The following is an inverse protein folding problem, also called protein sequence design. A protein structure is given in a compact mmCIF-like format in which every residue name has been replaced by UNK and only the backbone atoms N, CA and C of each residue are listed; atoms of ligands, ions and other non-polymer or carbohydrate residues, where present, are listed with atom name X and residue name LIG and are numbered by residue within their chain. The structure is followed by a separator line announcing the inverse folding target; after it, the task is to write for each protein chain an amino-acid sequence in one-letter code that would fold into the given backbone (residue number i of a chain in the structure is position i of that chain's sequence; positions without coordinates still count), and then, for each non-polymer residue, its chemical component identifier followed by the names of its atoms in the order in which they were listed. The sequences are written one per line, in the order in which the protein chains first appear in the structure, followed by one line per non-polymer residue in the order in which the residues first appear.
data_IF_225829173207
#
_entry.id   IF_225829173207
#
_cell.length_a   1.000
_cell.length_b   1.000
_cell.length_c   1.000
_cell.angle_alpha   90.00
_cell.angle_beta   90.00
_cell.angle_gamma   90.00
#
_symmetry.space_group_name_H-M   'P 1'
#
loop_
_entity.id
_entity.type
_entity.pdbx_description
1 polymer ?
#
# COMPACT_ATOMS: atom_id res chain seq x y z
N UNK A 1 3.92 -0.47 -11.20
CA UNK A 1 5.09 0.26 -12.16
C UNK A 1 6.46 -0.45 -11.57
N UNK A 2 7.34 -0.83 -12.92
CA UNK A 2 8.29 -1.67 -12.47
C UNK A 2 10.02 -1.00 -13.00
N UNK A 3 9.85 -0.32 -13.67
CA UNK A 3 10.86 0.25 -14.18
C UNK A 3 10.94 2.19 -14.43
N UNK A 4 11.41 2.65 -13.94
CA UNK A 4 11.71 4.35 -13.57
C UNK A 4 11.51 4.81 -14.77
N UNK A 5 11.51 4.80 -16.34
CA UNK A 5 10.71 5.15 -16.92
C UNK A 5 9.37 5.32 -17.13
N UNK A 6 8.79 3.72 -16.25
CA UNK A 6 7.37 3.47 -16.43
C UNK A 6 6.62 4.67 -15.57
N UNK A 7 7.30 5.17 -14.50
CA UNK A 7 7.16 6.37 -13.59
C UNK A 7 7.42 7.60 -14.50
N UNK A 8 8.04 8.00 -14.96
CA UNK A 8 8.77 9.10 -16.20
C UNK A 8 7.28 9.06 -17.19
N UNK A 9 6.86 8.10 -17.69
CA UNK A 9 6.07 8.32 -18.87
C UNK A 9 4.70 8.22 -18.26
N UNK A 10 4.41 7.88 -17.24
CA UNK A 10 3.39 8.19 -16.05
C UNK A 10 3.17 9.28 -15.22
N UNK A 11 4.17 9.99 -14.47
CA UNK A 11 4.46 11.10 -13.94
C UNK A 11 3.82 12.33 -14.27
N UNK A 12 3.55 13.06 -15.84
CA UNK A 12 2.88 14.19 -16.09
C UNK A 12 1.52 13.56 -16.24
N UNK A 13 1.04 12.62 -16.50
CA UNK A 13 -0.41 12.39 -16.33
C UNK A 13 -1.04 11.96 -14.38
N UNK A 14 0.01 11.34 -13.74
CA UNK A 14 -0.36 11.44 -12.42
C UNK A 14 -0.28 13.19 -11.89
N UNK A 15 0.23 13.66 -12.17
CA UNK A 15 0.33 15.41 -11.47
C UNK A 15 -0.53 16.05 -12.13
N UNK A 16 -1.20 15.91 -13.40
CA UNK A 16 -2.00 16.35 -14.07
C UNK A 16 -3.52 16.05 -13.08
N UNK A 17 -3.53 15.00 -12.87
CA UNK A 17 -4.94 14.12 -12.81
C UNK A 17 -5.25 13.78 -10.49
N UNK A 18 -3.78 14.41 -10.46
CA UNK A 18 -4.21 14.38 -8.62
C UNK A 18 -3.62 13.43 -8.20
N UNK A 19 -2.95 12.49 -8.91
CA UNK A 19 -2.23 10.89 -7.92
C UNK A 19 -1.15 11.82 -6.73
N UNK A 20 -1.57 11.09 -5.56
CA UNK A 20 -0.46 11.28 -4.54
C UNK A 20 0.72 10.31 -4.08
N UNK A 21 1.03 9.10 -5.64
CA UNK A 21 1.89 8.50 -5.28
C UNK A 21 1.80 7.36 -5.78
N UNK A 22 2.76 6.53 -5.61
CA UNK A 22 3.21 5.01 -7.00
C UNK A 22 3.31 4.13 -5.76
N UNK A 23 2.53 2.61 -6.17
CA UNK A 23 2.66 1.40 -5.84
C UNK A 23 3.73 0.41 -5.68
N UNK A 24 4.81 0.36 -5.45
CA UNK A 24 5.88 -0.08 -5.93
C UNK A 24 5.37 -1.99 -5.26
N UNK A 25 5.63 -2.89 -6.02
CA UNK A 25 5.08 -3.96 -6.13
C UNK A 25 6.17 -4.78 -5.86
N UNK A 26 6.65 -5.30 -4.45
CA UNK A 26 8.01 -6.40 -3.93
C UNK A 26 7.44 -7.46 -3.61
N UNK A 27 6.12 -8.27 -3.67
CA UNK A 27 5.96 -9.05 -3.28
C UNK A 27 5.31 -10.41 -4.29
N UNK A 28 4.44 -9.27 -5.47
CA UNK A 28 4.34 -10.63 -6.47
C UNK A 28 4.51 -9.64 -7.59
N UNK A 29 5.52 -8.90 -7.51
CA UNK A 29 5.58 -7.85 -8.81
C UNK A 29 7.51 -8.47 -9.10
N UNK A 30 7.90 -7.35 -9.87
CA UNK A 30 9.53 -7.45 -10.35
C UNK A 30 10.24 -6.75 -9.22
N UNK A 31 9.98 -5.38 -8.02
CA UNK A 31 10.64 -4.70 -7.66
C UNK A 31 11.52 -5.29 -6.81
N UNK A 32 12.53 -5.04 -6.69
CA UNK A 32 13.48 -5.92 -6.08
C UNK A 32 14.81 -4.63 -5.36
N UNK A 33 15.28 -4.72 -4.44
CA UNK A 33 16.08 -3.68 -3.78
C UNK A 33 17.25 -2.85 -3.98
N UNK A 34 17.26 -3.52 -5.39
CA UNK A 34 18.71 -3.36 -6.53
C UNK A 34 18.01 -1.91 -7.05
N UNK A 35 16.91 -1.88 -7.83
CA UNK A 35 16.27 -1.10 -8.53
C UNK A 35 15.32 0.09 -7.74
N UNK A 36 14.59 -0.50 -6.05
CA UNK A 36 14.03 0.68 -5.28
C UNK A 36 14.49 2.01 -5.52
N UNK A 37 15.75 2.14 -5.64
CA UNK A 37 16.53 3.38 -5.45
C UNK A 37 16.55 4.61 -6.56
N UNK A 38 16.24 3.53 -7.63
CA UNK A 38 15.72 4.41 -8.93
C UNK A 38 14.36 4.62 -9.47
N UNK A 39 13.33 3.52 -8.95
CA UNK A 39 12.13 4.12 -8.70
C UNK A 39 11.76 5.00 -7.88
N UNK A 40 12.42 4.81 -6.72
CA UNK A 40 12.12 6.13 -5.97
C UNK A 40 12.35 7.50 -6.21
N UNK A 41 13.47 7.65 -6.62
CA UNK A 41 14.14 9.15 -7.33
C UNK A 41 13.45 9.43 -8.32
N UNK A 42 12.63 8.27 -9.51
CA UNK A 42 11.43 8.80 -10.29
C UNK A 42 10.09 9.29 -9.73
N UNK A 43 10.04 9.11 -8.31
CA UNK A 43 8.75 9.14 -7.76
C UNK A 43 9.31 10.50 -7.37
N UNK A 44 10.14 10.66 -6.38
CA UNK A 44 10.74 12.19 -6.24
C UNK A 44 10.47 13.01 -6.92
N UNK A 45 11.17 12.86 -8.43
CA UNK A 45 11.07 13.97 -9.55
C UNK A 45 9.57 14.42 -9.76
N UNK A 46 8.52 13.60 -9.43
CA UNK A 46 7.44 14.08 -10.39
C UNK A 46 6.45 14.26 -8.69
N UNK A 47 7.09 14.67 -7.33
CA UNK A 47 6.32 14.98 -6.44
C UNK A 47 5.27 13.73 -6.03
N UNK A 48 5.57 12.26 -6.20
CA UNK A 48 4.80 11.39 -6.08
C UNK A 48 5.77 9.98 -4.72
N UNK A 49 4.50 10.30 -4.18
CA UNK A 49 5.04 9.33 -2.78
C UNK A 49 5.30 7.73 -3.39
N UNK A 50 6.80 7.46 -3.13
CA UNK A 50 6.67 6.10 -3.11
C UNK A 50 6.62 5.32 -2.14
N UNK A 51 5.63 3.92 -2.70
CA UNK A 51 5.19 3.20 -1.81
C UNK A 51 5.39 1.94 -1.81
N UNK A 52 6.19 0.83 -1.03
CA UNK A 52 7.06 -0.16 -1.54
C UNK A 52 5.90 -1.52 -0.93
N UNK A 53 5.54 -2.31 -1.31
CA UNK A 53 5.38 -3.55 -0.87
C UNK A 53 6.20 -4.18 -0.55
N UNK A 54 6.27 -5.08 0.78
CA UNK A 54 7.41 -6.10 0.45
C UNK A 54 7.17 -7.42 0.87
N UNK A 55 7.27 -8.55 0.74
CA UNK A 55 7.01 -9.83 0.51
C UNK A 55 7.25 -10.73 1.79
N UNK A 56 7.23 -9.91 2.83
CA UNK A 56 7.86 -10.95 4.31
C UNK A 56 7.83 -9.64 5.28
N UNK A 57 6.99 -9.91 6.76
CA UNK A 57 7.20 -9.22 7.77
C UNK A 57 8.16 -9.45 8.81
N UNK A 58 9.41 -8.85 8.17
CA UNK A 58 11.08 -9.10 8.34
C UNK A 58 11.34 -7.34 8.89
N UNK A 59 11.44 -7.33 9.92
CA UNK A 59 11.95 -6.12 10.32
C UNK A 59 13.30 -5.14 9.45
N UNK A 60 14.62 -6.53 9.01
CA UNK A 60 15.14 -6.46 8.27
C UNK A 60 14.91 -6.31 6.93
N UNK A 61 14.12 -5.89 6.51
CA UNK A 61 13.40 -5.84 5.32
C UNK A 61 12.32 -4.71 4.86
N UNK A 62 11.69 -4.05 6.04
CA UNK A 62 11.10 -3.22 6.32
C UNK A 62 12.00 -1.57 5.69
N UNK A 63 13.15 -2.14 7.49
CA UNK A 63 13.91 -0.52 6.99
C UNK A 63 14.68 -0.36 6.00
N UNK A 64 15.20 -1.75 5.91
CA UNK A 64 16.21 -1.82 4.51
C UNK A 64 15.27 -1.52 2.91
N UNK A 65 13.88 -1.40 3.10
CA UNK A 65 13.09 -0.54 1.47
C UNK A 65 12.84 0.90 2.08
N UNK A 66 12.97 0.76 3.59
CA UNK A 66 12.66 2.49 3.78
C UNK A 66 14.35 3.30 3.53
N UNK A 67 15.26 2.85 3.88
CA UNK A 67 16.76 2.80 3.30
C UNK A 67 16.93 3.22 1.80
N UNK A 68 16.41 2.81 1.06
CA UNK A 68 16.32 2.37 -0.09
C UNK A 68 15.98 3.93 -0.96
N UNK A 69 14.94 4.64 0.17
CA UNK A 69 14.17 5.61 0.12
C UNK A 69 13.02 5.96 -0.69
N UNK A 70 12.00 4.60 -0.15
CA UNK A 70 10.79 4.51 -0.23
C UNK A 70 9.78 5.37 1.06
N UNK A 71 8.98 6.11 1.14
CA UNK A 71 8.33 6.98 1.82
C UNK A 71 7.20 6.08 2.45
N UNK A 72 6.81 5.22 1.63
CA UNK A 72 6.11 4.12 2.50
C UNK A 72 5.83 2.43 2.29
N UNK A 73 5.69 1.91 3.08
CA UNK A 73 6.32 0.61 3.64
C UNK A 73 4.28 -0.16 3.35
N UNK A 74 4.05 -1.23 2.91
CA UNK A 74 2.80 -2.00 3.17
C UNK A 74 3.70 -3.51 3.59
N UNK A 75 3.15 -4.20 4.10
CA UNK A 75 3.25 -5.63 4.70
C UNK A 75 2.70 -6.39 4.43
N UNK A 76 2.71 -7.51 3.75
CA UNK A 76 1.30 -8.35 3.84
C UNK A 76 1.14 -9.17 5.02
N UNK A 77 0.03 -9.94 5.12
CA UNK A 77 -0.14 -11.03 5.91
C UNK A 77 0.00 -10.64 7.56
N UNK A 78 -0.35 -9.32 7.82
CA UNK A 78 -0.47 -9.52 9.38
C UNK A 78 -1.73 -9.53 10.07
N UNK A 79 -1.58 -10.78 10.17
CA UNK A 79 -2.55 -11.28 11.10
C UNK A 79 -2.95 -11.19 12.60
N UNK A 80 -2.44 -10.22 13.69
CA UNK A 80 -2.48 -10.02 14.79
C UNK A 80 -1.52 -9.23 15.46
N UNK A 81 -1.59 -8.48 16.54
CA UNK A 81 -1.57 -7.47 17.33
C UNK A 81 0.17 -7.49 17.64
N UNK A 82 0.89 -8.52 17.62
CA UNK A 82 2.26 -8.70 17.74
C UNK A 82 3.09 -8.49 16.57
N UNK A 83 2.34 -9.37 14.96
CA UNK A 83 2.54 -8.95 14.04
C UNK A 83 2.49 -7.08 13.46
N UNK A 84 1.21 -6.56 13.72
CA UNK A 84 1.43 -5.22 13.28
C UNK A 84 2.49 -4.48 14.15
N UNK A 85 2.82 -5.02 15.01
CA UNK A 85 3.46 -3.99 16.36
C UNK A 85 5.04 -4.25 15.71
N UNK A 86 5.26 -5.79 15.08
CA UNK A 86 6.76 -5.71 14.64
C UNK A 86 6.79 -4.79 13.54
N UNK A 87 5.72 -4.61 12.02
CA UNK A 87 5.63 -3.83 11.42
C UNK A 87 6.44 -2.13 11.57
N UNK A 88 5.70 -2.01 13.07
CA UNK A 88 5.95 -0.50 13.96
C UNK A 88 7.47 -0.53 13.92
N UNK A 89 8.28 -1.52 14.90
CA UNK A 89 9.53 -1.89 15.40
C UNK A 89 10.20 -1.76 14.12
N UNK A 90 9.75 -2.44 13.04
CA UNK A 90 10.74 -2.27 11.23
C UNK A 90 10.85 -1.09 10.88
N UNK A 91 9.69 -0.26 11.40
CA UNK A 91 9.58 1.37 10.55
C UNK A 91 10.16 2.21 11.36
N UNK A 92 9.67 2.58 12.83
CA UNK A 92 10.47 3.74 13.09
C UNK A 92 10.85 3.45 14.06
N UNK A 93 12.37 4.84 14.30
CA UNK A 93 13.38 4.53 15.18
C UNK A 93 13.39 4.44 16.98
N UNK A 94 14.25 3.92 17.64
CA UNK A 94 13.57 4.57 19.01
C UNK A 94 13.77 5.86 19.13
N UNK A 95 12.74 5.91 20.04
CA UNK A 95 12.27 4.63 20.99
C UNK A 95 10.95 4.18 20.67
N UNK A 96 10.03 4.87 19.55
CA UNK A 96 9.01 4.61 18.98
C UNK A 96 9.20 3.16 18.75
N UNK A 97 10.43 2.67 17.84
CA UNK A 97 10.38 1.52 17.49
C UNK A 97 11.89 0.60 17.55
N UNK A 98 12.48 0.38 16.49
CA UNK A 98 13.89 -0.21 16.84
C UNK A 98 14.23 -0.62 15.25
N UNK A 99 14.17 0.32 14.32
CA UNK A 99 14.91 0.54 13.00
C UNK A 99 16.43 0.91 13.13
N UNK A 100 16.86 0.61 12.67
CA UNK A 100 18.47 0.36 12.55
C UNK A 100 19.12 1.60 12.23
N UNK A 101 19.92 1.88 13.33
CA UNK A 101 20.11 3.58 13.76
C UNK A 101 21.09 3.90 12.28
N UNK A 102 20.18 4.61 10.57
CA UNK A 102 21.45 4.56 10.00
C UNK A 102 20.26 5.37 9.15
N UNK A 103 20.94 6.21 8.20
CA UNK A 103 20.34 7.53 7.47
C UNK A 103 19.51 6.90 5.94
N UNK A 104 18.92 7.05 5.25
CA UNK A 104 18.42 6.92 3.94
C UNK A 104 19.05 7.28 3.03
N UNK A 105 18.87 7.11 1.53
CA UNK A 105 18.93 7.84 0.66
C UNK A 105 18.40 9.02 0.50
N UNK A 106 16.93 9.49 1.33
CA UNK A 106 16.19 10.70 1.44
C UNK A 106 16.99 11.70 2.47
N UNK A 107 17.83 10.98 3.84
CA UNK A 107 18.10 11.70 4.85
C UNK A 107 20.15 12.21 4.40
N UNK A 108 20.18 12.11 2.91
CA UNK A 108 21.80 12.69 2.99
C UNK A 108 21.80 14.07 2.73
N UNK A 109 22.14 14.31 3.54
CA UNK A 109 22.52 15.70 3.69
C UNK A 109 21.00 16.48 4.55
N UNK A 110 20.65 15.61 5.44
CA UNK A 110 19.19 16.11 6.40
C UNK A 110 19.56 16.35 7.75
N UNK A 111 19.89 16.98 7.85
CA UNK A 111 19.89 17.39 9.41
C UNK A 111 18.19 16.44 10.49
N UNK A 112 18.60 16.14 11.18
CA UNK A 112 17.81 15.24 12.50
C UNK A 112 16.53 14.29 11.67
N UNK A 113 17.47 13.52 10.10
CA UNK A 113 16.95 12.70 9.32
C UNK A 113 15.90 11.93 10.56
N UNK A 114 16.01 10.88 10.91
CA UNK A 114 15.57 10.27 12.03
C UNK A 114 14.11 10.69 12.64
N UNK A 115 14.08 11.95 13.38
CA UNK A 115 13.14 12.46 13.69
C UNK A 115 11.94 13.04 12.55
N UNK A 116 12.53 13.61 11.67
CA UNK A 116 11.86 13.50 10.31
C UNK A 116 10.81 12.55 9.92
N UNK A 117 12.05 11.59 9.48
CA UNK A 117 11.30 10.13 9.16
C UNK A 117 10.43 9.39 10.05
N UNK A 118 10.84 9.24 11.12
CA UNK A 118 9.32 8.95 11.97
C UNK A 118 8.29 9.54 11.98
N UNK A 119 8.43 10.83 12.03
CA UNK A 119 7.18 11.60 11.24
C UNK A 119 6.50 11.57 10.13
N UNK A 120 7.58 11.08 9.04
CA UNK A 120 7.14 11.00 7.97
C UNK A 120 6.83 10.13 6.97
N UNK A 121 7.22 8.41 7.59
CA UNK A 121 7.29 7.39 6.93
C UNK A 121 5.79 6.62 7.07
N UNK A 122 5.22 6.59 6.08
CA UNK A 122 4.16 5.72 6.09
C UNK A 122 4.01 4.39 6.55
N UNK A 123 2.92 3.84 7.28
CA UNK A 123 3.09 2.31 7.50
C UNK A 123 1.76 1.84 7.34
N UNK A 124 1.77 0.48 6.31
CA UNK A 124 0.53 0.01 5.97
C UNK A 124 0.67 -1.52 5.91
N UNK A 125 -0.44 -2.01 6.75
CA UNK A 125 -0.48 -3.44 6.67
C UNK A 125 -1.87 -3.89 6.08
N UNK A 126 -1.53 -4.89 5.40
CA UNK A 126 -2.28 -5.70 4.60
C UNK A 126 -3.50 -6.81 5.53
N UNK A 127 -4.54 -6.56 5.54
CA UNK A 127 -5.89 -7.24 6.60
C UNK A 127 -5.81 -8.25 5.05
N UNK A 128 -5.73 -9.34 5.00
CA UNK A 128 -5.79 -10.37 3.93
C UNK A 128 -6.23 -11.44 4.50
N UNK A 129 -6.11 -11.62 5.81
CA UNK A 129 -6.67 -13.55 5.93
C UNK A 129 -8.12 -13.08 7.21
N UNK A 130 -8.74 -14.30 7.03
CA UNK A 130 -9.89 -14.32 7.77
C UNK A 130 -9.13 -13.89 9.26
N UNK A 131 -8.50 -14.79 9.81
CA UNK A 131 -7.47 -14.48 11.34
C UNK A 131 -7.55 -13.11 11.51
N UNK A 132 -6.55 -12.30 10.20
CA UNK A 132 -6.68 -10.71 10.83
C UNK A 132 -7.70 -10.05 11.15
N UNK A 133 -8.96 -10.57 10.08
CA UNK A 133 -10.95 -10.24 10.52
C UNK A 133 -11.20 -10.35 12.15
N UNK A 134 -10.79 -11.53 12.39
CA UNK A 134 -11.24 -12.20 13.65
C UNK A 134 -10.08 -11.27 14.97
N UNK A 135 -9.29 -11.11 14.52
CA UNK A 135 -8.08 -10.30 15.39
C UNK A 135 -7.95 -8.61 14.99
N UNK A 136 -9.05 -8.68 14.34
CA UNK A 136 -9.12 -7.31 14.10
C UNK A 136 -9.17 -5.87 15.34
N UNK A 137 -9.99 -6.01 16.54
CA UNK A 137 -9.68 -5.07 17.56
C UNK A 137 -8.20 -5.18 18.11
N UNK A 138 -7.59 -6.31 18.49
CA UNK A 138 -6.08 -6.25 19.04
C UNK A 138 -5.35 -5.02 17.64
N UNK A 139 -5.63 -5.65 16.34
CA UNK A 139 -4.95 -5.32 15.45
C UNK A 139 -4.73 -3.81 15.32
N UNK A 140 -6.14 -3.23 15.77
CA UNK A 140 -6.29 -1.61 15.47
C UNK A 140 -6.35 -0.93 16.75
N UNK A 141 -5.68 -1.54 18.03
CA UNK A 141 -4.63 -1.18 19.26
C UNK A 141 -3.76 -0.72 19.01
N UNK A 142 -3.28 -1.51 17.96
CA UNK A 142 -1.38 -1.32 17.98
C UNK A 142 -1.55 0.66 17.38
N UNK A 143 -0.39 1.19 17.99
CA UNK A 143 -0.39 2.42 17.53
C UNK A 143 1.04 3.04 16.50
N UNK A 144 1.32 3.80 15.75
CA UNK A 144 1.85 3.90 14.96
C UNK A 144 2.00 3.25 13.20
N UNK A 145 0.85 2.46 13.40
CA UNK A 145 0.11 1.89 11.99
C UNK A 145 -0.80 3.07 10.97
N UNK A 146 -0.41 3.45 10.04
CA UNK A 146 -1.34 4.76 9.62
C UNK A 146 -2.66 4.17 8.48
N UNK A 147 -2.47 2.89 7.97
CA UNK A 147 -3.30 2.59 7.14
C UNK A 147 -3.60 1.00 6.89
N UNK A 148 -4.10 0.57 7.76
CA UNK A 148 -5.07 -0.17 7.85
C UNK A 148 -5.77 -1.10 6.56
N UNK A 149 -4.95 -1.90 5.47
CA UNK A 149 -5.69 -2.17 4.32
C UNK A 149 -6.19 -3.42 3.87
N UNK A 150 -7.40 -3.70 3.66
CA UNK A 150 -8.15 -4.73 3.14
C UNK A 150 -8.03 -5.54 1.85
N UNK A 151 -6.97 -6.30 1.78
CA UNK A 151 -7.27 -6.41 0.17
C UNK A 151 -7.94 -8.07 0.42
N UNK A 152 -8.55 -8.57 -1.32
CA UNK A 152 -9.66 -9.36 -1.38
C UNK A 152 -8.83 -10.72 -1.56
N UNK A 153 -8.26 -10.43 -2.10
CA UNK A 153 -7.65 -11.89 -3.34
C UNK A 153 -7.33 -13.06 -2.18
N UNK A 154 -6.00 -12.85 -1.41
CA UNK A 154 -6.21 -14.04 -0.32
C UNK A 154 -7.30 -13.56 0.75
N UNK A 155 -8.16 -12.61 1.18
CA UNK A 155 -8.99 -12.75 2.22
C UNK A 155 -10.31 -14.03 1.54
N UNK A 156 -10.35 -13.42 0.23
CA UNK A 156 -11.48 -14.75 -0.02
C UNK A 156 -10.84 -16.15 -0.16
N UNK A 157 -9.67 -16.21 -0.72
CA UNK A 157 -8.78 -17.51 -0.73
C UNK A 157 -8.63 -17.92 0.80
N UNK A 158 -8.39 -17.35 2.15
CA UNK A 158 -8.31 -17.77 3.35
C UNK A 158 -9.82 -17.88 3.89
N UNK A 159 -10.99 -17.46 3.25
CA UNK A 159 -11.97 -17.92 3.94
C UNK A 159 -12.85 -19.48 2.97
N UNK A 160 -12.31 -19.38 2.11
CA UNK A 160 -12.01 -21.05 0.98
C UNK A 160 -13.11 -20.49 0.04
N UNK A 161 -12.78 -19.11 -0.49
CA UNK A 161 -13.40 -18.79 -2.08
C UNK A 161 -12.53 -18.44 -2.53
N UNK A 162 -11.43 -19.23 -2.81
CA UNK A 162 -10.22 -19.11 -3.56
C UNK A 162 -10.55 -18.97 -4.96
N UNK A 163 -10.19 -17.55 -5.57
CA UNK A 163 -10.79 -16.62 -6.70
C UNK A 163 -12.20 -16.43 -7.27
N UNK A 164 -13.10 -16.25 -5.76
CA UNK A 164 -14.48 -15.42 -5.90
C UNK A 164 -14.43 -14.43 -4.84
N UNK A 165 -13.98 -13.41 -5.13
CA UNK A 165 -13.91 -11.87 -4.61
C UNK A 165 -15.17 -11.32 -4.53
N UNK A 166 -16.07 -12.07 -5.14
CA UNK A 166 -17.58 -11.26 -5.07
C UNK A 166 -18.85 -12.16 -4.39
N UNK A 167 -18.28 -13.34 -3.27
CA UNK A 167 -18.85 -14.55 -2.81
C UNK A 167 -19.21 -13.05 -1.68
N UNK A 168 -20.80 -13.30 -1.51
CA UNK A 168 -21.12 -12.42 -0.52
C UNK A 168 -20.47 -12.52 1.14
N UNK A 169 -20.24 -13.71 1.12
CA UNK A 169 -19.79 -13.70 2.59
C UNK A 169 -18.43 -12.88 2.72
N UNK A 170 -17.33 -12.78 1.80
CA UNK A 170 -16.38 -12.46 1.61
C UNK A 170 -16.45 -10.72 1.24
N UNK A 171 -17.75 -10.60 0.92
CA UNK A 171 -17.91 -8.96 0.87
C UNK A 171 -18.61 -8.47 1.82
N UNK A 172 -19.16 -9.06 2.37
CA UNK A 172 -19.72 -8.98 3.76
C UNK A 172 -18.53 -8.64 5.00
N UNK A 173 -18.12 -9.88 5.32
CA UNK A 173 -16.61 -9.52 6.18
C UNK A 173 -15.77 -8.42 5.47
N UNK A 174 -15.68 -8.12 4.46
CA UNK A 174 -14.63 -7.04 4.01
C UNK A 174 -15.05 -6.00 4.42
N UNK A 175 -16.72 -5.88 3.75
CA UNK A 175 -17.31 -4.35 4.30
C UNK A 175 -17.64 -4.16 5.91
N UNK A 176 -17.23 -5.28 6.54
CA UNK A 176 -17.70 -4.97 7.83
C UNK A 176 -16.26 -4.67 8.56
N UNK A 177 -14.88 -5.20 8.36
CA UNK A 177 -14.02 -4.72 8.57
C UNK A 177 -13.22 -3.51 7.95
N UNK A 178 -13.84 -2.89 7.12
CA UNK A 178 -13.84 -1.20 6.60
C UNK A 178 -14.59 -0.28 7.44
N UNK A 179 -15.82 -0.89 8.20
CA UNK A 179 -16.75 -0.04 9.27
C UNK A 179 -16.35 -0.44 10.79
N UNK A 180 -15.61 -1.32 10.58
CA UNK A 180 -14.90 -1.48 12.20
C UNK A 180 -13.05 -0.30 12.15
N UNK A 181 -12.94 -0.39 10.95
CA UNK A 181 -11.92 0.52 10.83
C UNK A 181 -11.46 1.87 10.96
N UNK A 182 -12.89 2.12 9.88
CA UNK A 182 -13.29 3.84 9.99
C UNK A 182 -14.12 3.96 11.82
N UNK A 183 -15.14 2.84 12.11
CA UNK A 183 -15.46 3.56 13.45
C UNK A 183 -14.71 3.70 15.05
N UNK A 184 -13.65 2.77 14.50
CA UNK A 184 -11.96 2.53 15.60
C UNK A 184 -11.36 4.37 15.31
N UNK A 185 -11.59 4.88 14.51
CA UNK A 185 -10.93 6.45 14.03
C UNK A 185 -9.64 6.04 13.12
N UNK A 186 -9.24 4.90 13.04
CA UNK A 186 -8.25 4.43 12.22
C UNK A 186 -8.48 4.76 10.38
N UNK A 187 -7.62 4.50 9.91
CA UNK A 187 -7.44 4.76 8.31
C UNK A 187 -7.82 3.81 7.62
N UNK A 188 -8.88 3.23 7.06
CA UNK A 188 -9.20 2.22 6.26
C UNK A 188 -8.03 2.36 4.90
N UNK A 189 -7.93 1.19 4.22
CA UNK A 189 -7.50 1.60 2.76
C UNK A 189 -7.83 0.19 1.63
N UNK A 190 -8.37 0.23 0.51
CA UNK A 190 -8.56 -0.22 -0.43
C UNK A 190 -8.00 -0.69 -1.78
N UNK A 191 -8.11 -1.62 -2.63
CA UNK A 191 -7.92 -1.54 -3.86
C UNK A 191 -9.24 -1.61 -4.56
N UNK A 192 -9.32 -0.67 -5.72
CA UNK A 192 -10.61 -0.40 -6.31
C UNK A 192 -10.41 0.03 -7.56
N UNK A 193 -11.71 -0.07 -8.52
CA UNK A 193 -11.61 0.25 -9.60
C UNK A 193 -12.81 1.36 -9.55
N UNK A 194 -12.92 1.83 -11.00
CA UNK A 194 -14.01 3.12 -11.23
C UNK A 194 -15.30 2.47 -10.94
N UNK A 195 -15.58 0.96 -11.07
CA UNK A 195 -17.02 0.55 -11.09
C UNK A 195 -17.21 0.32 -9.35
N UNK A 196 -16.41 0.50 -8.67
CA UNK A 196 -16.46 -0.05 -7.25
C UNK A 196 -16.22 1.48 -6.06
N UNK A 197 -15.10 2.49 -6.81
CA UNK A 197 -14.82 3.43 -5.90
C UNK A 197 -15.59 4.14 -4.93
N UNK A 198 -17.01 4.80 -5.44
CA UNK A 198 -17.86 4.86 -4.65
C UNK A 198 -18.33 4.22 -3.41
N UNK A 199 -18.04 3.08 -3.54
CA UNK A 199 -18.88 1.84 -2.61
C UNK A 199 -17.50 2.23 -1.28
N UNK A 200 -15.90 2.33 -1.75
CA UNK A 200 -15.33 2.57 -0.35
C UNK A 200 -15.33 3.72 -0.06
N UNK A 201 -15.53 4.86 -0.83
CA UNK A 201 -15.89 6.29 -0.54
C UNK A 201 -16.91 6.21 0.77
N UNK A 202 -18.24 5.43 0.16
CA UNK A 202 -19.56 5.66 1.20
C UNK A 202 -19.25 5.59 2.49
N UNK A 203 -17.96 4.04 2.64
CA UNK A 203 -17.47 3.11 3.66
C UNK A 203 -16.51 4.39 4.21
N UNK A 204 -15.83 5.20 4.12
CA UNK A 204 -15.06 6.07 4.98
C UNK A 204 -13.85 5.94 4.52
N UNK A 205 -13.34 4.82 3.66
CA UNK A 205 -11.84 4.67 2.93
C UNK A 205 -11.57 5.74 2.55
N UNK A 206 -10.05 5.98 2.69
CA UNK A 206 -9.33 7.36 2.57
C UNK A 206 -7.97 6.84 1.60
N UNK A 207 -7.80 5.80 1.76
CA UNK A 207 -6.57 5.39 1.12
C UNK A 207 -7.02 4.51 -0.17
N UNK A 208 -7.22 4.84 -1.69
CA UNK A 208 -7.63 4.61 -3.00
C UNK A 208 -6.45 3.74 -3.39
N UNK A 209 -6.27 2.80 -3.71
CA UNK A 209 -5.32 1.61 -4.29
C UNK A 209 -6.07 1.46 -5.63
N UNK A 210 -5.79 1.78 -7.26
CA UNK A 210 -5.90 1.38 -8.32
C UNK A 210 -5.28 0.71 -9.35
N UNK A 211 -5.17 0.08 -10.10
CA UNK A 211 -3.97 -0.54 -11.37
C UNK A 211 -4.04 0.04 -12.36
N UNK A 212 -3.09 0.00 -13.57
CA UNK A 212 -3.32 0.59 -14.72
C UNK A 212 -3.96 -0.49 -15.63
N UNK A 213 -3.95 -1.49 -15.55
CA UNK A 213 -4.60 -3.01 -16.60
C UNK A 213 -6.08 -2.38 -16.70
N UNK A 214 -6.79 -1.85 -16.01
CA UNK A 214 -8.07 -1.24 -16.22
C UNK A 214 -8.22 -0.47 -17.27
N UNK A 215 -7.46 0.38 -16.44
CA UNK A 215 -7.83 1.79 -17.63
C UNK A 215 -7.01 1.54 -19.07
N UNK A 216 -6.28 0.63 -18.81
CA UNK A 216 -4.84 -0.18 -21.04
C UNK A 216 -6.69 -0.88 -21.45
N UNK A 217 -7.15 -1.32 -20.86
CA UNK A 217 -8.13 -1.89 -21.34
C UNK A 217 -9.33 -1.77 -22.18
N UNK A 218 -9.87 -0.58 -21.16
CA UNK A 218 -11.21 0.55 -21.12
C UNK A 218 -10.77 1.48 -22.07
N UNK A 219 -9.22 1.59 -22.30
CA UNK A 219 -9.07 2.96 -23.17
C UNK A 219 -8.45 2.12 -24.81
N UNK A 220 -7.71 0.97 -24.82
CA UNK A 220 -7.89 0.44 -25.85
C UNK A 220 -8.88 0.03 -26.86
N UNK A 221 -10.05 -0.80 -25.59
CA UNK A 221 -11.48 -0.85 -26.57
C UNK A 221 -11.95 0.26 -27.23
N UNK A 222 -12.17 1.23 -26.19
CA UNK A 222 -12.51 2.06 -26.79
C UNK A 222 -12.11 3.03 -28.25
N UNK A 223 -11.27 2.42 -28.51
CA UNK A 223 -9.67 3.01 -29.87
C UNK A 223 -10.46 1.73 -30.78
N UNK A 224 -10.17 0.70 -30.42
CA UNK A 224 -10.92 0.13 -31.41
C UNK A 224 -12.29 -0.14 -31.99
N UNK A 225 -13.03 0.48 -30.83
CA UNK A 225 -14.20 0.45 -31.47
C UNK A 225 -14.74 1.98 -32.40
N UNK A 226 -14.08 2.65 -32.34
CA UNK A 226 -13.66 3.56 -33.45
C UNK A 226 -13.61 3.18 -34.88
N UNK A 227 -12.37 2.23 -34.46
CA UNK A 227 -11.44 1.66 -35.56
C UNK A 227 -12.55 0.78 -36.26
N UNK A 228 -13.29 0.15 -35.94
CA UNK A 228 -14.19 -1.20 -36.41
C UNK A 228 -15.63 0.03 -37.02
N UNK A 229 -15.80 0.90 -36.73
CA UNK A 229 -16.90 1.81 -37.01
C UNK A 229 -16.74 2.55 -37.83
N UNK A 230 -15.61 2.97 -38.56
CA UNK A 230 -15.54 3.57 -39.53
C UNK A 230 -14.88 3.05 -41.03
#
# INVERSE_FOLDING_TARGET
MTHPHDIDAFGPIAVNHGFDGIWLEGEHGWVDASELGNLTRACDLWGLTSVCRVNDNHQGLIYRTLDRGAQGIVVPHVNNAAEAQNVVDGGKFPPIGKRGSYTSRQGLGVPNFMEIADDNSLLIILLEDIIAYENLDEILAVDHIDVFFVAPGDFAASMGHKGNIDHPDVVETMNDAYRRIVASGRTAGAICGSANVTRFLDLGVKLLFTNTPEWINSGAAGFMDIVHNH
#
